data_IF_175649975077
#
_entry.id   IF_175649975077
#
_cell.length_a   1.000
_cell.length_b   1.000
_cell.length_c   1.000
_cell.angle_alpha   90.00
_cell.angle_beta   90.00
_cell.angle_gamma   90.00
#
_symmetry.space_group_name_H-M   'P 1'
#
loop_
_entity.id
_entity.type
_entity.pdbx_description
1 polymer ?
#
# COMPACT_ATOMS: atom_id res chain seq x y z
N UNK A 1 30.88 -14.62 -35.00
CA UNK A 1 30.43 -13.27 -35.18
C UNK A 1 31.93 -12.67 -34.70
N UNK A 2 31.96 -11.81 -35.11
CA UNK A 2 33.04 -10.68 -34.79
C UNK A 2 33.04 -10.25 -33.18
N UNK A 3 34.38 -10.53 -32.72
CA UNK A 3 34.35 -10.28 -31.37
C UNK A 3 34.10 -8.62 -30.53
N UNK A 4 33.25 -8.40 -29.88
CA UNK A 4 33.05 -6.77 -29.64
C UNK A 4 34.43 -5.56 -29.43
N UNK A 5 35.16 -6.75 -28.96
CA UNK A 5 36.61 -5.90 -27.94
C UNK A 5 35.75 -6.70 -26.60
N UNK A 6 37.05 -6.13 -25.94
CA UNK A 6 37.65 -6.50 -24.41
C UNK A 6 36.76 -5.97 -23.35
N UNK A 7 35.80 -6.37 -22.14
CA UNK A 7 35.33 -5.78 -21.65
C UNK A 7 36.61 -5.23 -20.04
N UNK A 8 36.55 -4.40 -20.29
CA UNK A 8 37.71 -3.76 -18.99
C UNK A 8 37.32 -3.47 -17.78
N UNK A 9 37.43 -3.95 -16.74
CA UNK A 9 37.34 -3.79 -15.24
C UNK A 9 38.56 -3.74 -14.03
N UNK A 10 38.65 -2.55 -14.17
CA UNK A 10 40.16 -2.03 -12.86
C UNK A 10 39.75 -2.28 -11.54
N UNK A 11 40.55 -2.67 -10.68
CA UNK A 11 40.36 -2.98 -9.28
C UNK A 11 39.68 -1.82 -8.53
N UNK A 12 38.52 -2.51 -7.85
CA UNK A 12 37.77 -1.34 -7.40
C UNK A 12 36.46 -0.86 -7.81
N UNK A 13 36.56 -1.34 -9.36
CA UNK A 13 35.36 -0.51 -10.14
C UNK A 13 33.98 -1.92 -9.59
N UNK A 14 33.08 -1.20 -9.65
CA UNK A 14 31.65 -2.02 -9.39
C UNK A 14 31.43 -2.57 -10.88
N UNK A 15 31.32 -3.63 -10.96
CA UNK A 15 31.33 -4.36 -12.48
C UNK A 15 29.53 -3.83 -13.45
N UNK A 16 28.43 -3.71 -12.34
CA UNK A 16 27.50 -3.04 -12.73
C UNK A 16 27.79 -1.86 -13.82
N UNK A 17 28.82 -0.86 -13.36
CA UNK A 17 28.84 0.43 -14.42
C UNK A 17 29.52 0.04 -15.16
N UNK A 18 30.66 -0.56 -15.10
CA UNK A 18 31.64 -0.87 -16.58
C UNK A 18 30.46 -1.77 -17.22
N UNK A 19 29.94 -3.13 -17.09
CA UNK A 19 29.00 -3.55 -18.06
C UNK A 19 27.68 -2.65 -18.57
N UNK A 20 27.65 -1.75 -17.60
CA UNK A 20 26.75 -0.91 -18.75
C UNK A 20 27.03 0.24 -19.86
N UNK A 21 28.27 0.43 -19.13
CA UNK A 21 29.09 1.58 -19.98
C UNK A 21 29.49 0.92 -21.17
N UNK A 22 29.86 -0.08 -21.39
CA UNK A 22 30.37 -1.45 -22.34
C UNK A 22 28.80 -1.60 -23.26
N UNK A 23 27.50 -2.26 -22.43
CA UNK A 23 26.75 -2.15 -23.31
C UNK A 23 26.13 -0.91 -24.22
N UNK A 24 26.11 0.44 -23.43
CA UNK A 24 25.82 1.16 -24.01
C UNK A 24 26.66 2.00 -25.32
N UNK A 25 28.21 1.34 -25.26
CA UNK A 25 29.06 1.73 -26.08
C UNK A 25 28.69 0.98 -27.52
N UNK A 26 28.34 -0.28 -26.92
CA UNK A 26 27.72 -1.07 -28.56
C UNK A 26 26.10 -0.96 -28.31
N UNK A 27 25.52 -0.29 -28.05
CA UNK A 27 24.25 -0.32 -28.10
C UNK A 27 23.89 -1.70 -27.82
N UNK A 28 23.79 -2.43 -27.13
CA UNK A 28 24.00 -3.77 -26.67
C UNK A 28 21.87 -3.81 -26.26
N UNK A 29 21.54 -5.06 -26.21
CA UNK A 29 20.25 -5.10 -25.35
C UNK A 29 20.24 -5.14 -23.94
N UNK A 30 19.20 -4.96 -23.36
CA UNK A 30 19.23 -5.05 -21.80
C UNK A 30 19.48 -6.41 -21.44
N UNK A 31 18.62 -7.45 -22.57
CA UNK A 31 18.77 -8.60 -21.92
C UNK A 31 20.72 -9.36 -22.41
N UNK A 32 20.94 -8.89 -23.01
CA UNK A 32 22.69 -8.74 -23.52
C UNK A 32 23.59 -8.79 -21.88
N UNK A 33 23.22 -7.34 -21.91
CA UNK A 33 23.59 -6.65 -20.59
C UNK A 33 23.47 -7.67 -19.57
N UNK A 34 22.18 -8.18 -19.50
CA UNK A 34 22.00 -8.87 -17.52
C UNK A 34 22.96 -10.23 -18.17
N UNK A 35 22.80 -10.54 -18.72
CA UNK A 35 23.51 -11.91 -18.88
C UNK A 35 24.97 -11.58 -18.80
N UNK A 36 25.71 -10.34 -19.06
CA UNK A 36 27.07 -10.02 -19.14
C UNK A 36 27.74 -9.83 -17.64
N UNK A 37 26.62 -9.33 -17.32
CA UNK A 37 26.72 -8.81 -15.81
C UNK A 37 26.57 -10.41 -14.55
N UNK A 38 25.45 -10.64 -15.07
CA UNK A 38 24.85 -12.46 -14.67
C UNK A 38 26.51 -13.08 -14.72
N UNK A 39 27.08 -13.31 -16.22
CA UNK A 39 28.86 -13.98 -16.07
C UNK A 39 29.65 -13.52 -14.92
N UNK A 40 29.51 -12.05 -15.35
CA UNK A 40 30.92 -11.25 -14.00
C UNK A 40 30.67 -11.07 -12.50
N UNK A 41 29.52 -11.32 -12.45
CA UNK A 41 29.14 -11.50 -11.09
C UNK A 41 28.59 -12.37 -10.52
N UNK A 42 28.68 -13.49 -10.91
CA UNK A 42 28.21 -15.10 -10.63
C UNK A 42 28.89 -16.25 -10.90
N UNK A 43 29.00 -16.18 -12.28
CA UNK A 43 29.86 -17.24 -12.71
C UNK A 43 31.61 -17.22 -12.65
N UNK A 44 31.97 -15.91 -13.46
CA UNK A 44 33.77 -15.68 -12.40
C UNK A 44 34.13 -14.58 -11.54
N UNK A 45 33.13 -14.23 -10.77
CA UNK A 45 33.05 -13.61 -9.55
C UNK A 45 34.66 -13.77 -9.02
N UNK A 46 34.36 -15.06 -8.77
CA UNK A 46 35.85 -15.49 -7.73
C UNK A 46 36.96 -15.68 -8.44
N UNK A 47 36.80 -15.72 -9.44
CA UNK A 47 38.41 -15.83 -10.19
C UNK A 47 38.92 -14.25 -10.66
N UNK A 48 38.32 -13.56 -11.02
CA UNK A 48 38.45 -11.38 -11.45
C UNK A 48 38.30 -10.56 -10.06
N UNK A 49 37.81 -11.06 -8.77
CA UNK A 49 38.10 -10.23 -7.85
C UNK A 49 37.31 -8.88 -7.98
N UNK A 50 36.15 -8.92 -8.68
CA UNK A 50 35.50 -8.31 -8.95
C UNK A 50 34.60 -7.64 -8.00
N UNK A 51 34.52 -6.30 -7.25
CA UNK A 51 32.90 -5.65 -6.75
C UNK A 51 31.49 -5.85 -7.53
N UNK A 52 30.85 -6.75 -6.92
CA UNK A 52 29.43 -6.45 -7.29
C UNK A 52 28.93 -6.54 -6.29
N UNK A 53 28.32 -5.31 -5.90
CA UNK A 53 27.81 -4.97 -4.67
C UNK A 53 26.13 -4.36 -5.15
N UNK A 54 26.00 -4.43 -6.55
CA UNK A 54 24.95 -4.21 -7.26
C UNK A 54 24.71 -4.54 -8.47
N UNK A 55 23.30 -5.27 -9.06
CA UNK A 55 23.33 -5.33 -10.04
C UNK A 55 22.71 -4.28 -11.31
N UNK A 56 22.52 -3.07 -10.69
CA UNK A 56 22.05 -1.96 -11.79
C UNK A 56 23.34 -0.52 -12.08
N UNK A 57 23.58 -0.05 -12.71
CA UNK A 57 24.34 0.65 -12.50
C UNK A 57 23.87 2.19 -12.12
N UNK A 58 25.05 3.00 -11.60
CA UNK A 58 24.42 4.64 -11.20
C UNK A 58 24.27 5.19 -12.58
N UNK A 59 23.52 6.00 -12.50
CA UNK A 59 23.42 6.82 -13.82
C UNK A 59 22.56 8.31 -13.57
N UNK A 60 22.72 8.36 -12.25
CA UNK A 60 22.88 9.90 -11.64
C UNK A 60 23.71 9.69 -10.24
N UNK A 61 24.17 10.98 -9.82
CA UNK A 61 25.16 10.89 -8.34
C UNK A 61 24.78 12.58 -8.12
N UNK A 62 24.83 13.17 -7.37
CA UNK A 62 23.95 14.27 -6.84
C UNK A 62 24.35 14.44 -5.42
N UNK A 63 25.70 15.37 -4.79
CA UNK A 63 26.14 15.59 -3.88
C UNK A 63 24.79 16.75 -2.85
N UNK A 64 24.40 15.84 -1.57
CA UNK A 64 23.43 16.37 -1.16
C UNK A 64 23.85 17.40 0.30
N UNK A 65 23.52 18.20 -0.13
CA UNK A 65 24.26 19.53 0.77
C UNK A 65 23.00 20.31 1.54
N UNK A 66 23.10 20.46 2.67
CA UNK A 66 22.34 20.99 4.16
C UNK A 66 21.65 22.20 3.30
N UNK A 67 23.11 23.16 2.90
CA UNK A 67 22.82 24.27 2.64
C UNK A 67 23.77 24.80 1.66
N UNK A 68 23.44 25.52 0.45
CA UNK A 68 24.59 25.76 -0.37
C UNK A 68 25.98 26.00 0.01
N UNK A 69 26.27 26.53 1.35
CA UNK A 69 27.48 27.05 1.52
C UNK A 69 27.95 26.15 2.58
N UNK A 70 27.57 24.54 3.24
CA UNK A 70 27.51 23.50 3.83
C UNK A 70 28.15 22.38 2.38
N UNK A 71 29.71 22.07 3.02
CA UNK A 71 30.00 20.57 2.79
C UNK A 71 28.77 19.60 2.32
N UNK A 72 29.05 18.59 1.00
CA UNK A 72 28.02 17.78 0.94
C UNK A 72 27.90 16.64 2.33
N UNK A 73 26.62 16.53 2.48
CA UNK A 73 26.62 15.46 3.71
C UNK A 73 27.00 13.81 3.46
N UNK A 74 26.34 14.06 1.89
CA UNK A 74 26.79 12.71 0.94
C UNK A 74 26.51 13.11 -0.42
N UNK A 75 26.45 11.69 -1.00
CA UNK A 75 25.85 11.45 -2.02
C UNK A 75 24.81 10.74 -2.09
N UNK A 76 23.37 11.50 -2.99
CA UNK A 76 23.02 10.57 -3.73
C UNK A 76 23.33 9.61 -4.77
N UNK A 77 22.84 8.62 -4.99
CA UNK A 77 23.29 7.96 -6.20
C UNK A 77 21.96 6.96 -6.37
N UNK A 78 21.98 7.42 -8.05
CA UNK A 78 20.07 6.68 -8.73
C UNK A 78 20.91 5.76 -9.46
N UNK A 79 20.09 4.65 -9.36
CA UNK A 79 20.40 3.43 -10.19
C UNK A 79 19.47 3.15 -11.09
N UNK A 80 20.30 2.35 -12.59
CA UNK A 80 19.45 2.49 -14.23
C UNK A 80 18.46 1.24 -13.15
N UNK A 81 17.11 1.39 -13.55
CA UNK A 81 16.06 0.07 -12.93
C UNK A 81 15.46 0.26 -14.59
N UNK A 82 16.82 -0.64 -14.93
CA UNK A 82 16.56 -1.58 -15.96
C UNK A 82 16.55 -2.93 -16.00
N UNK A 83 15.31 -3.41 -16.03
CA UNK A 83 14.91 -4.41 -16.36
C UNK A 83 15.17 -6.23 -15.76
N UNK A 84 15.09 -6.12 -14.25
CA UNK A 84 15.37 -7.40 -13.80
C UNK A 84 14.30 -7.98 -14.37
N UNK A 85 13.75 -8.69 -14.87
CA UNK A 85 13.09 -10.05 -15.25
C UNK A 85 13.30 -10.83 -14.11
N UNK A 86 12.62 -10.32 -12.99
CA UNK A 86 12.03 -11.10 -11.87
C UNK A 86 10.68 -10.93 -12.65
N UNK A 87 9.79 -12.16 -12.68
CA UNK A 87 8.29 -12.04 -12.99
C UNK A 87 7.91 -10.95 -12.63
N UNK A 88 7.21 -10.18 -12.34
CA UNK A 88 6.64 -9.33 -12.09
C UNK A 88 6.13 -7.91 -13.28
N UNK A 89 5.15 -8.02 -13.86
CA UNK A 89 4.33 -6.90 -14.69
C UNK A 89 4.16 -5.62 -13.89
N UNK A 90 4.84 -4.82 -13.67
CA UNK A 90 5.12 -3.59 -13.11
C UNK A 90 6.17 -2.48 -13.33
N UNK A 91 7.17 -2.40 -14.37
CA UNK A 91 7.76 -1.31 -14.38
C UNK A 91 7.54 -0.01 -14.83
N UNK A 92 6.65 0.50 -14.42
CA UNK A 92 5.71 1.78 -14.37
C UNK A 92 6.17 2.16 -12.96
N UNK A 93 7.28 2.95 -13.11
CA UNK A 93 7.46 4.13 -12.13
C UNK A 93 8.95 4.13 -11.78
N UNK A 94 9.92 5.19 -12.79
CA UNK A 94 11.29 5.17 -12.19
C UNK A 94 11.08 6.45 -11.42
N UNK A 95 10.85 6.16 -10.16
CA UNK A 95 11.58 6.53 -8.88
C UNK A 95 10.66 5.85 -7.84
N UNK A 96 11.21 4.85 -7.03
CA UNK A 96 10.48 4.67 -6.07
C UNK A 96 11.27 4.92 -5.21
N UNK A 97 10.88 5.32 -3.67
CA UNK A 97 11.32 5.79 -2.72
C UNK A 97 12.61 4.81 -2.09
N UNK A 98 12.51 3.59 -2.47
CA UNK A 98 13.74 2.92 -2.25
C UNK A 98 14.91 3.47 -1.89
N UNK A 99 15.31 4.07 -2.77
CA UNK A 99 16.99 4.14 -2.86
C UNK A 99 17.13 5.23 -1.66
N UNK A 100 15.86 6.30 -1.73
CA UNK A 100 16.00 7.69 -0.70
C UNK A 100 16.13 6.99 0.24
N UNK A 101 15.09 5.97 0.60
CA UNK A 101 14.91 5.21 1.89
C UNK A 101 16.69 4.81 2.08
N UNK A 102 17.11 3.86 1.32
CA UNK A 102 17.88 2.98 1.94
C UNK A 102 19.26 3.58 1.95
N UNK A 103 19.34 4.93 1.12
CA UNK A 103 20.40 5.99 1.77
C UNK A 103 20.19 7.35 2.97
N UNK A 104 18.57 7.20 3.19
CA UNK A 104 18.44 7.70 4.27
C UNK A 104 18.47 6.98 5.64
N UNK A 105 18.04 5.68 5.34
CA UNK A 105 18.83 4.47 6.77
C UNK A 105 19.78 4.46 6.67
N UNK A 106 20.66 4.69 5.30
CA UNK A 106 22.46 4.34 5.64
C UNK A 106 22.94 5.31 6.20
N UNK A 107 22.32 6.29 6.69
CA UNK A 107 22.33 7.96 7.21
C UNK A 107 21.78 8.16 8.76
N UNK A 108 21.02 7.02 9.05
CA UNK A 108 20.00 7.70 10.36
C UNK A 108 19.29 8.49 9.87
N UNK A 109 18.61 9.21 8.26
CA UNK A 109 17.45 10.64 8.26
C UNK A 109 16.23 10.20 9.35
N UNK A 110 16.01 10.94 10.21
CA UNK A 110 14.41 11.10 10.15
C UNK A 110 13.49 10.80 9.11
N UNK A 111 12.46 10.71 9.53
CA UNK A 111 11.45 10.80 8.83
C UNK A 111 10.95 12.35 7.86
N UNK A 112 11.21 13.20 8.81
CA UNK A 112 11.10 14.70 8.01
C UNK A 112 12.18 15.13 7.16
N UNK A 113 13.51 14.52 7.86
CA UNK A 113 14.53 14.75 6.47
C UNK A 113 13.98 14.03 5.37
N UNK A 114 13.46 12.71 5.20
CA UNK A 114 13.28 12.00 3.58
C UNK A 114 12.36 13.17 3.12
N UNK A 115 11.39 13.48 3.90
CA UNK A 115 10.06 14.44 3.27
C UNK A 115 10.57 15.85 2.69
N UNK A 116 11.55 16.55 3.08
CA UNK A 116 11.68 17.72 2.89
C UNK A 116 12.96 17.30 1.67
N UNK A 117 13.53 16.79 1.88
CA UNK A 117 14.44 16.25 0.47
C UNK A 117 13.50 16.02 -0.89
N UNK A 118 12.35 14.94 -0.61
CA UNK A 118 12.20 14.24 -1.70
C UNK A 118 11.21 15.62 -2.26
N UNK A 119 10.56 16.25 -2.36
CA UNK A 119 10.09 17.06 -3.46
C UNK A 119 11.14 18.08 -4.34
N UNK A 120 12.65 18.42 -3.30
CA UNK A 120 13.12 18.88 -4.27
C UNK A 120 13.78 18.09 -5.06
N UNK A 121 14.80 16.67 -5.05
CA UNK A 121 14.88 15.80 -6.45
C UNK A 121 13.68 15.52 -7.02
N UNK A 122 12.53 15.83 -6.90
CA UNK A 122 11.58 15.58 -7.47
C UNK A 122 11.30 16.75 -9.00
N UNK A 123 11.99 18.02 -8.66
CA UNK A 123 12.04 18.91 -9.23
C UNK A 123 13.57 18.75 -9.99
N UNK A 124 14.56 17.77 -9.72
CA UNK A 124 15.31 18.09 -10.72
C UNK A 124 15.29 18.20 -11.97
N UNK A 125 15.40 18.66 -13.17
CA UNK A 125 15.27 18.60 -14.47
C UNK A 125 16.84 18.52 -15.21
N UNK A 126 16.81 17.59 -15.98
CA UNK A 126 18.10 17.37 -16.97
C UNK A 126 17.22 17.34 -18.90
N UNK A 127 18.33 18.32 -19.21
CA UNK A 127 17.56 18.44 -20.56
C UNK A 127 16.14 18.88 -21.26
N UNK A 128 15.30 19.38 -20.04
CA UNK A 128 14.18 20.14 -20.26
C UNK A 128 13.02 19.12 -19.55
N UNK A 129 13.39 17.59 -18.84
CA UNK A 129 12.84 16.54 -18.82
C UNK A 129 13.21 16.39 -17.38
N UNK A 130 11.66 15.87 -16.26
CA UNK A 130 11.79 15.59 -15.14
C UNK A 130 12.92 14.34 -15.00
N UNK A 131 14.17 14.58 -14.00
CA UNK A 131 14.72 13.41 -14.08
C UNK A 131 14.45 12.29 -13.31
N UNK A 132 13.22 12.48 -12.17
CA UNK A 132 12.43 11.22 -11.35
C UNK A 132 11.34 11.45 -11.88
N UNK A 133 10.52 10.45 -12.13
CA UNK A 133 9.11 10.14 -12.12
C UNK A 133 8.49 10.08 -10.67
N UNK A 134 8.18 11.13 -10.20
CA UNK A 134 7.78 11.13 -8.80
C UNK A 134 6.23 11.19 -8.66
N UNK A 135 5.44 9.95 -8.24
CA UNK A 135 4.43 9.86 -8.83
C UNK A 135 3.41 9.87 -7.34
N UNK A 136 4.24 9.48 -5.68
CA UNK A 136 3.58 9.37 -5.06
C UNK A 136 4.88 9.73 -3.77
N UNK A 137 4.19 10.38 -2.84
CA UNK A 137 5.14 11.30 -1.16
C UNK A 137 5.85 9.57 -0.93
N UNK A 138 4.71 8.83 -0.58
CA UNK A 138 4.51 7.74 0.71
C UNK A 138 5.35 6.43 0.12
N UNK A 139 5.99 6.35 0.74
CA UNK A 139 7.29 4.84 0.21
C UNK A 139 6.59 3.96 0.70
N UNK A 140 6.97 2.40 -0.82
CA UNK A 140 6.68 1.50 -0.27
C UNK A 140 7.73 0.83 0.52
N UNK A 141 6.77 0.23 1.70
CA UNK A 141 7.45 -0.83 2.59
C UNK A 141 7.30 -2.36 2.38
N UNK A 142 6.31 -2.28 1.77
CA UNK A 142 6.14 -3.65 1.83
C UNK A 142 5.17 -3.74 -0.01
N UNK A 143 5.76 -5.01 -0.67
CA UNK A 143 5.43 -5.06 -1.94
C UNK A 143 5.05 -6.96 -2.38
N UNK A 144 4.28 -7.59 -2.75
CA UNK A 144 3.56 -8.78 -2.73
C UNK A 144 3.05 -9.42 -3.94
N UNK A 145 3.35 -9.48 -5.36
CA UNK A 145 2.47 -9.87 -6.26
C UNK A 145 1.91 -11.53 -6.05
N UNK A 146 0.05 -11.08 -5.73
CA UNK A 146 0.04 -12.51 -5.40
C UNK A 146 -0.82 -13.70 -6.03
N UNK A 147 0.00 -14.47 -6.24
CA UNK A 147 -0.28 -15.52 -7.82
C UNK A 147 -1.32 -16.86 -7.40
N UNK A 148 -2.08 -16.76 -8.19
CA UNK A 148 -3.15 -18.02 -8.04
C UNK A 148 -2.58 -19.24 -8.46
N UNK A 149 -1.54 -19.12 -9.84
CA UNK A 149 -1.17 -19.93 -10.46
C UNK A 149 0.81 -19.17 -11.05
N UNK A 150 1.65 -20.12 -11.55
CA UNK A 150 2.94 -19.41 -12.03
C UNK A 150 2.28 -18.38 -12.70
N UNK A 151 1.39 -18.17 -13.59
CA UNK A 151 0.87 -17.56 -14.72
C UNK A 151 -0.21 -16.29 -14.55
N UNK A 152 -0.98 -16.45 -13.53
CA UNK A 152 -1.98 -15.95 -13.05
C UNK A 152 -1.40 -15.04 -11.66
N UNK A 153 -1.55 -13.54 -11.76
CA UNK A 153 -1.75 -12.94 -10.87
C UNK A 153 -3.22 -12.78 -10.36
N UNK A 154 -3.34 -12.82 -9.05
CA UNK A 154 -4.45 -12.23 -8.38
C UNK A 154 -4.72 -10.88 -8.14
N UNK A 155 -3.41 -10.15 -7.66
CA UNK A 155 -3.06 -8.86 -7.62
C UNK A 155 -2.04 -8.66 -6.63
N UNK A 156 -1.81 -7.37 -6.46
CA UNK A 156 -0.45 -7.44 -5.77
C UNK A 156 -1.34 -6.57 -4.33
N UNK A 157 -0.55 -6.84 -3.45
CA UNK A 157 -0.20 -6.48 -1.71
C UNK A 157 0.76 -5.61 -1.65
N UNK A 158 0.29 -3.85 -1.73
CA UNK A 158 1.12 -3.17 -1.46
C UNK A 158 1.24 -2.37 0.46
N UNK A 159 2.15 -2.24 0.89
CA UNK A 159 1.75 -1.31 2.34
C UNK A 159 2.56 -0.25 2.04
N UNK A 160 2.26 1.04 2.20
CA UNK A 160 2.91 2.36 1.92
C UNK A 160 3.44 2.88 3.78
N UNK A 161 4.12 3.78 3.52
CA UNK A 161 4.30 4.00 4.85
C UNK A 161 3.56 5.12 5.65
N UNK A 162 3.11 4.49 6.98
CA UNK A 162 2.12 5.09 7.89
C UNK A 162 0.68 4.32 7.96
N UNK A 163 0.56 3.11 6.52
CA UNK A 163 -0.58 2.57 6.61
C UNK A 163 -0.22 1.37 7.65
N UNK A 164 -1.14 0.81 8.25
CA UNK A 164 -1.17 -0.81 9.09
C UNK A 164 -1.60 -1.47 8.00
N UNK A 165 -0.10 -2.55 8.18
CA UNK A 165 -0.17 -3.35 7.23
C UNK A 165 -1.00 -4.61 6.91
N UNK A 166 -1.71 -4.77 8.26
CA UNK A 166 -2.88 -5.94 8.81
C UNK A 166 -4.12 -5.55 8.01
N UNK A 167 -4.70 -3.85 7.96
CA UNK A 167 -5.91 -2.97 7.09
C UNK A 167 -5.33 -4.01 5.65
N UNK A 168 -4.28 -3.75 4.78
CA UNK A 168 -3.98 -3.74 3.37
C UNK A 168 -3.77 -5.06 3.34
N UNK A 169 -3.86 -6.36 4.21
CA UNK A 169 -3.98 -7.65 3.97
C UNK A 169 -5.30 -7.99 4.25
N UNK A 170 -6.13 -6.82 5.16
CA UNK A 170 -7.51 -7.55 5.27
C UNK A 170 -8.58 -7.14 3.81
N UNK A 171 -8.22 -5.47 3.50
CA UNK A 171 -9.02 -4.96 2.13
C UNK A 171 -8.20 -5.61 0.60
N UNK A 172 -6.66 -6.68 0.55
CA UNK A 172 -7.04 -7.58 -0.27
C UNK A 172 -7.65 -8.80 -0.47
N UNK A 173 -7.42 -9.23 0.93
CA UNK A 173 -8.39 -10.37 1.20
C UNK A 173 -9.81 -10.26 0.56
N UNK A 174 -10.30 -9.08 0.90
CA UNK A 174 -12.06 -8.47 0.77
C UNK A 174 -12.09 -8.40 -0.76
N UNK A 175 -11.10 -7.70 -0.99
CA UNK A 175 -11.22 -7.22 -2.91
C UNK A 175 -11.48 -9.00 -3.55
N UNK A 176 -10.26 -9.92 -2.88
CA UNK A 176 -10.04 -11.31 -4.19
C UNK A 176 -10.64 -11.74 -3.48
N UNK A 177 -12.14 -12.11 -2.64
CA UNK A 177 -12.45 -12.60 -1.78
C UNK A 177 -11.97 -13.95 -1.31
N UNK A 178 -10.61 -13.93 -0.36
CA UNK A 178 -9.47 -14.98 -0.11
C UNK A 178 -9.99 -15.34 1.32
N UNK A 179 -10.91 -15.21 1.84
CA UNK A 179 -11.01 -15.55 3.80
C UNK A 179 -10.98 -16.32 4.05
N UNK A 180 -11.68 -17.82 3.22
CA UNK A 180 -11.81 -19.08 3.35
C UNK A 180 -10.36 -20.16 2.92
N UNK A 181 -9.80 -19.04 2.21
CA UNK A 181 -8.52 -19.78 1.05
C UNK A 181 -7.63 -20.03 1.84
N UNK A 182 -7.94 -20.83 3.61
CA UNK A 182 -6.36 -21.36 4.40
C UNK A 182 -5.41 -22.08 3.14
N UNK A 183 -4.21 -21.98 3.13
CA UNK A 183 -3.19 -21.62 4.18
C UNK A 183 -3.14 -19.77 3.89
N UNK A 184 -3.88 -19.19 2.47
CA UNK A 184 -3.44 -17.57 2.07
C UNK A 184 -3.50 -16.62 2.56
N UNK A 185 -4.63 -16.92 3.76
CA UNK A 185 -5.16 -15.84 4.15
C UNK A 185 -4.07 -15.64 5.68
N UNK A 186 -3.37 -16.56 6.57
CA UNK A 186 -2.56 -16.84 7.58
C UNK A 186 -1.31 -16.15 7.11
N UNK A 187 -1.13 -16.83 5.67
CA UNK A 187 0.52 -16.38 4.95
C UNK A 187 0.69 -14.87 4.99
N UNK A 188 -0.34 -14.41 4.15
CA UNK A 188 -0.16 -12.81 4.07
C UNK A 188 0.13 -12.02 4.73
N UNK A 189 -0.68 -12.06 5.99
CA UNK A 189 -0.38 -11.62 7.19
C UNK A 189 0.46 -11.67 8.10
N UNK A 190 0.94 -13.06 7.72
CA UNK A 190 2.34 -13.84 8.84
C UNK A 190 3.77 -12.86 7.90
N UNK A 191 3.82 -13.26 6.75
CA UNK A 191 4.45 -12.40 6.21
C UNK A 191 4.81 -10.68 5.88
N UNK A 192 3.38 -10.23 5.51
CA UNK A 192 3.43 -8.72 5.91
C UNK A 192 3.83 -8.47 7.26
N UNK A 193 3.58 -9.07 8.28
CA UNK A 193 3.75 -8.44 10.13
C UNK A 193 5.36 -8.97 9.86
N UNK A 194 5.95 -9.69 9.38
CA UNK A 194 7.37 -10.10 9.32
C UNK A 194 8.35 -8.83 8.61
N UNK A 195 7.77 -8.54 7.76
CA UNK A 195 8.39 -7.39 6.87
C UNK A 195 8.74 -5.81 7.25
N UNK A 196 6.99 -5.66 7.55
CA UNK A 196 6.98 -4.08 8.32
C UNK A 196 6.00 -4.89 9.49
N UNK A 197 6.39 -4.07 10.68
CA UNK A 197 5.92 -3.88 11.88
C UNK A 197 4.26 -3.74 11.94
N UNK A 198 3.68 -4.17 11.95
CA UNK A 198 1.97 -4.46 12.67
C UNK A 198 2.18 -3.86 13.89
N UNK A 199 1.08 -2.63 14.26
CA UNK A 199 0.66 -1.96 15.17
C UNK A 199 -0.15 -3.14 15.92
N UNK A 200 -0.94 -3.86 15.01
CA UNK A 200 -1.95 -4.68 15.60
C UNK A 200 -2.20 -5.83 14.53
N UNK A 201 -3.17 -6.69 15.52
CA UNK A 201 -2.92 -8.08 14.85
C UNK A 201 -4.52 -8.46 13.92
N UNK A 202 -5.37 -7.44 15.33
CA UNK A 202 -6.72 -7.04 14.57
C UNK A 202 -6.92 -6.59 13.54
N UNK A 203 -7.42 -7.10 12.08
CA UNK A 203 -7.45 -5.41 11.00
C UNK A 203 -8.90 -4.77 11.13
N UNK A 204 -8.97 -3.58 10.65
CA UNK A 204 -9.54 -2.44 11.08
C UNK A 204 -10.43 -2.45 9.69
N UNK A 205 -11.35 -2.12 8.89
CA UNK A 205 -11.91 -2.26 7.64
C UNK A 205 -10.96 -0.75 7.28
N UNK A 206 -10.91 -0.54 5.75
CA UNK A 206 -10.36 0.81 5.20
C UNK A 206 -11.92 1.12 4.34
N UNK A 207 -12.40 2.40 5.32
CA UNK A 207 -13.53 2.93 4.57
C UNK A 207 -13.56 3.44 3.05
N UNK A 208 -12.30 4.13 3.42
CA UNK A 208 -12.02 4.51 1.72
C UNK A 208 -10.63 5.52 2.00
N UNK A 209 -10.33 5.67 0.91
CA UNK A 209 -8.86 6.49 0.51
C UNK A 209 -9.49 7.46 -0.56
N UNK A 210 -8.14 8.41 -0.26
CA UNK A 210 -8.54 9.69 -1.02
C UNK A 210 -6.85 10.35 -1.18
N UNK A 211 -7.03 10.69 -2.20
CA UNK A 211 -5.53 11.83 -2.43
C UNK A 211 -5.18 13.37 -2.47
N UNK A 212 -4.51 13.87 -1.64
CA UNK A 212 -4.11 14.97 -1.73
C UNK A 212 -2.92 15.29 -2.24
N UNK A 213 -2.43 16.79 -2.80
CA UNK A 213 -1.49 17.17 -3.72
C UNK A 213 -0.58 17.95 -3.28
N UNK A 214 0.36 17.98 -2.72
CA UNK A 214 1.59 18.67 -1.41
C UNK A 214 2.51 18.95 -2.27
N UNK A 215 3.16 19.80 -2.54
CA UNK A 215 4.41 20.49 -2.88
C UNK A 215 4.39 19.81 -4.34
N UNK A 216 3.52 19.38 -5.18
CA UNK A 216 3.62 18.75 -6.15
C UNK A 216 3.83 17.39 -6.48
N UNK A 217 3.68 16.94 -5.09
CA UNK A 217 3.30 15.11 -4.84
C UNK A 217 2.53 14.78 -4.40
N UNK A 218 1.74 13.72 -4.87
CA UNK A 218 0.31 13.00 -4.38
C UNK A 218 0.80 12.43 -3.17
N UNK A 219 -0.58 12.72 -2.28
CA UNK A 219 -0.23 12.02 -0.85
C UNK A 219 -1.48 10.99 -0.58
N UNK A 220 -1.30 9.83 -0.06
CA UNK A 220 -2.62 8.87 0.00
C UNK A 220 -3.11 9.34 1.53
N UNK A 221 -4.10 9.50 1.99
CA UNK A 221 -5.08 9.19 3.32
C UNK A 221 -5.82 8.20 3.16
N UNK A 222 -5.60 7.46 4.40
CA UNK A 222 -6.92 6.46 4.18
C UNK A 222 -7.50 6.48 5.40
N UNK A 223 -8.66 6.57 5.52
CA UNK A 223 -9.63 6.64 6.81
C UNK A 223 -10.11 5.16 7.04
N UNK A 224 -10.13 4.76 7.88
CA UNK A 224 -9.85 3.58 8.70
C UNK A 224 -11.14 3.88 9.68
N UNK A 225 -11.82 2.41 9.69
CA UNK A 225 -12.92 2.06 10.70
C UNK A 225 -12.78 2.52 12.20
N UNK A 226 -13.22 3.60 12.76
CA UNK A 226 -12.47 3.68 14.06
C UNK A 226 -13.14 2.77 15.35
N UNK A 227 -12.54 2.27 16.71
CA UNK A 227 -12.84 1.78 17.80
C UNK A 227 -14.51 2.87 18.41
N UNK A 228 -13.93 4.25 18.09
CA UNK A 228 -15.17 5.33 18.86
C UNK A 228 -15.10 6.38 17.96
N UNK A 229 -16.06 6.72 17.86
CA UNK A 229 -16.45 8.29 16.34
C UNK A 229 -15.85 9.56 17.34
N UNK A 230 -15.44 9.48 18.53
CA UNK A 230 -15.14 10.50 19.22
C UNK A 230 -14.04 9.87 20.30
N UNK A 231 -12.59 10.67 20.15
CA UNK A 231 -12.06 10.72 20.93
C UNK A 231 -11.80 11.83 21.89
N UNK A 232 -11.76 11.45 22.98
CA UNK A 232 -11.98 12.38 24.15
C UNK A 232 -10.36 12.33 24.73
N UNK A 233 -9.96 13.63 25.16
CA UNK A 233 -8.68 13.75 25.99
C UNK A 233 -9.07 15.09 27.56
N UNK A 234 -8.58 14.73 28.47
CA UNK A 234 -8.96 15.26 29.82
C UNK A 234 -7.76 15.96 29.81
N UNK A 235 -7.86 17.06 30.17
CA UNK A 235 -6.97 18.01 30.43
C UNK A 235 -7.50 19.37 31.51
N UNK A 236 -6.81 19.36 32.31
CA UNK A 236 -6.97 19.99 33.56
C UNK A 236 -8.01 20.28 34.26
N UNK A 237 -9.05 19.10 34.09
CA UNK A 237 -10.50 18.91 34.81
C UNK A 237 -11.28 19.04 33.35
N UNK A 238 -11.08 18.96 32.56
CA UNK A 238 -11.95 19.81 31.33
C UNK A 238 -11.49 17.99 30.32
N UNK A 239 -12.82 17.49 29.89
CA UNK A 239 -12.93 16.61 28.95
C UNK A 239 -13.14 17.08 27.72
N UNK A 240 -12.09 17.23 26.36
CA UNK A 240 -12.33 17.26 25.59
C UNK A 240 -12.03 16.32 23.98
N UNK A 241 -13.66 16.42 23.64
CA UNK A 241 -13.94 15.43 22.72
C UNK A 241 -13.57 16.07 21.41
N UNK A 242 -12.95 15.53 20.59
CA UNK A 242 -12.76 15.58 19.27
C UNK A 242 -13.22 14.66 18.50
N UNK A 243 -14.07 15.00 17.27
CA UNK A 243 -14.82 13.78 16.23
C UNK A 243 -13.08 13.05 15.51
N UNK A 244 -13.10 11.72 15.86
CA UNK A 244 -12.57 10.63 14.96
C UNK A 244 -11.55 11.13 13.31
N UNK A 245 -12.25 11.88 12.63
CA UNK A 245 -11.96 12.38 11.96
C UNK A 245 -11.14 13.40 11.63
N UNK A 246 -11.78 14.28 12.71
CA UNK A 246 -10.88 15.79 12.44
C UNK A 246 -9.51 15.30 13.55
N UNK A 247 -9.23 14.17 14.21
CA UNK A 247 -8.33 13.47 14.84
C UNK A 247 -7.41 13.26 13.89
N UNK A 248 -7.85 12.68 12.93
CA UNK A 248 -6.72 12.08 11.67
C UNK A 248 -6.79 13.14 10.66
N UNK A 249 -7.23 13.97 10.36
CA UNK A 249 -6.52 14.98 9.67
C UNK A 249 -5.55 15.91 10.38
N UNK A 250 -5.56 16.23 11.76
CA UNK A 250 -4.81 16.67 12.32
C UNK A 250 -3.63 15.87 11.88
N UNK A 251 -3.31 14.97 12.79
CA UNK A 251 -2.43 13.66 12.46
C UNK A 251 -1.98 13.63 11.19
N UNK A 252 -2.29 13.53 10.42
CA UNK A 252 -2.07 13.21 8.80
C UNK A 252 -1.23 14.68 8.23
N UNK A 253 -1.86 15.77 8.54
CA UNK A 253 -1.49 16.94 8.63
C UNK A 253 -0.38 17.52 9.08
N UNK A 254 -0.24 17.75 10.20
CA UNK A 254 1.07 17.50 11.09
C UNK A 254 2.47 16.37 10.96
N UNK A 255 2.01 15.35 10.40
CA UNK A 255 3.18 14.19 9.73
C UNK A 255 3.36 14.48 8.21
N UNK A 256 2.42 15.20 7.05
CA UNK A 256 2.67 15.15 5.80
C UNK A 256 2.96 16.53 5.55
N UNK A 257 2.41 17.45 5.73
CA UNK A 257 1.91 18.79 5.26
C UNK A 257 2.19 20.07 6.17
N UNK A 258 3.07 20.01 6.87
CA UNK A 258 3.54 20.86 8.05
C UNK A 258 3.68 22.39 8.06
N UNK A 259 3.76 22.79 6.51
CA UNK A 259 3.62 23.95 6.48
C UNK A 259 2.34 24.69 5.92
N UNK A 260 1.53 23.71 5.89
CA UNK A 260 0.21 24.25 5.77
C UNK A 260 -0.85 24.17 6.92
N UNK A 261 -0.60 25.82 7.53
CA UNK A 261 -1.68 25.68 8.68
C UNK A 261 -3.49 25.48 8.15
N UNK A 262 -3.57 25.76 7.62
CA UNK A 262 -5.19 25.07 7.39
C UNK A 262 -5.47 23.76 6.69
N UNK A 263 -4.42 23.06 6.97
CA UNK A 263 -4.40 21.37 6.69
C UNK A 263 -5.39 20.40 7.14
N UNK A 264 -5.02 20.69 8.51
CA UNK A 264 -6.17 19.76 9.60
C UNK A 264 -7.60 20.06 9.03
N UNK A 265 -8.09 21.23 8.89
CA UNK A 265 -9.11 21.75 8.70
C UNK A 265 -9.71 21.33 7.14
N UNK A 266 -9.17 21.46 6.20
CA UNK A 266 -9.48 21.24 4.87
C UNK A 266 -9.60 20.01 4.65
N UNK A 267 -8.23 19.27 5.10
CA UNK A 267 -8.61 17.67 4.96
C UNK A 267 -9.78 17.23 5.94
N UNK A 268 -10.10 17.79 7.04
CA UNK A 268 -10.91 16.80 8.06
C UNK A 268 -12.58 17.32 7.31
N UNK A 269 -12.74 18.21 6.32
CA UNK A 269 -13.99 18.60 5.62
C UNK A 269 -13.96 17.76 4.86
N UNK A 270 -12.77 17.14 3.68
CA UNK A 270 -12.91 16.70 2.96
C UNK A 270 -12.49 15.01 3.08
N UNK A 271 -12.90 14.58 4.22
CA UNK A 271 -12.88 13.55 4.51
C UNK A 271 -14.40 13.32 5.61
N UNK A 272 -14.53 14.60 6.11
CA UNK A 272 -16.14 13.82 6.28
C UNK A 272 -17.32 14.27 4.97
N UNK A 273 -16.98 14.92 4.07
CA UNK A 273 -17.55 14.89 2.84
C UNK A 273 -17.57 13.58 2.14
N UNK A 274 -16.23 12.55 2.43
CA UNK A 274 -16.09 11.45 1.71
C UNK A 274 -16.54 10.98 2.60
N UNK A 275 -16.67 10.62 3.90
CA UNK A 275 -17.53 9.39 4.77
C UNK A 275 -18.71 9.92 4.78
N UNK A 276 -19.56 10.87 4.11
CA UNK A 276 -20.80 10.73 3.72
C UNK A 276 -21.60 10.52 2.42
N UNK A 277 -20.44 10.67 1.45
CA UNK A 277 -20.66 9.47 0.38
C UNK A 277 -20.55 7.96 0.66
N UNK A 278 -19.27 7.74 0.79
CA UNK A 278 -19.31 6.16 1.70
C UNK A 278 -20.48 5.78 2.32
N UNK A 279 -20.52 6.50 3.02
CA UNK A 279 -22.14 5.79 4.14
C UNK A 279 -23.35 5.68 2.98
N UNK A 280 -23.43 6.82 2.56
CA UNK A 280 -24.68 7.07 1.34
C UNK A 280 -24.41 5.75 0.78
N UNK A 281 -23.14 5.45 -0.46
CA UNK A 281 -23.41 3.93 -0.90
C UNK A 281 -23.18 2.82 0.04
N UNK A 282 -23.49 2.76 1.02
CA UNK A 282 -23.07 1.53 1.52
C UNK A 282 -24.23 1.35 2.13
N UNK A 283 -25.33 2.43 2.09
CA UNK A 283 -26.58 2.09 2.21
C UNK A 283 -27.38 1.84 1.23
N UNK A 284 -27.11 2.39 0.25
CA UNK A 284 -27.81 2.28 -0.70
C UNK A 284 -27.84 0.25 -1.65
N UNK A 285 -26.91 0.36 -1.10
CA UNK A 285 -26.44 -1.70 -1.38
C UNK A 285 -27.58 -2.29 -0.70
N UNK A 286 -27.98 -3.84 -1.42
CA UNK A 286 -28.93 -4.62 -0.95
C UNK A 286 -28.92 -5.20 0.52
N UNK A 287 -29.77 -5.90 1.54
CA UNK A 287 -29.76 -6.40 2.43
C UNK A 287 -28.89 -7.41 2.46
N UNK A 288 -28.88 -8.38 1.26
CA UNK A 288 -27.08 -9.25 1.73
C UNK A 288 -25.92 -8.81 0.70
N UNK A 289 -25.85 -7.29 1.06
CA UNK A 289 -24.45 -7.01 0.50
C UNK A 289 -23.79 -6.33 1.75
N UNK A 290 -22.39 -6.97 1.89
CA UNK A 290 -21.49 -5.92 2.75
C UNK A 290 -22.37 -5.84 4.38
N UNK A 291 -22.72 -7.32 4.96
CA UNK A 291 -23.19 -7.33 5.95
C UNK A 291 -22.16 -7.07 7.24
N UNK A 292 -20.96 -7.14 6.75
CA UNK A 292 -20.05 -6.67 7.49
C UNK A 292 -19.77 -5.15 7.67
N UNK A 293 -19.95 -4.93 6.55
CA UNK A 293 -19.44 -3.45 6.86
C UNK A 293 -20.58 -2.75 6.93
N UNK A 294 -21.76 -3.07 7.36
CA UNK A 294 -22.92 -2.44 7.49
C UNK A 294 -23.37 -2.16 9.21
N UNK A 295 -22.57 -3.19 9.80
CA UNK A 295 -22.35 -3.37 11.32
C UNK A 295 -21.14 -2.69 11.65
N UNK A 296 -19.83 -2.16 10.83
CA UNK A 296 -19.05 -2.04 11.00
C UNK A 296 -17.50 -2.71 11.32
N UNK A 297 -18.28 -3.70 11.01
CA UNK A 297 -16.72 -5.20 11.52
C UNK A 297 -16.50 -5.56 10.45
N UNK A 298 -15.49 -6.36 10.68
CA UNK A 298 -14.64 -7.37 9.60
C UNK A 298 -15.18 -8.84 9.42
N UNK A 299 -14.94 -9.54 8.21
CA UNK A 299 -15.22 -10.66 8.14
C UNK A 299 -13.94 -11.51 9.53
N UNK A 300 -14.59 -12.87 10.38
CA UNK A 300 -14.31 -12.93 11.46
C UNK A 300 -14.66 -12.54 12.87
N UNK A 301 -15.10 -11.74 13.14
CA UNK A 301 -15.92 -11.34 14.17
C UNK A 301 -16.66 -12.18 14.78
N UNK A 302 -16.35 -12.27 16.34
CA UNK A 302 -17.50 -12.82 16.97
C UNK A 302 -18.67 -12.57 17.11
N UNK A 303 -19.32 -13.70 18.24
CA UNK A 303 -21.09 -13.83 17.84
C UNK A 303 -21.55 -12.60 18.79
N UNK A 304 -20.90 -12.25 20.00
CA UNK A 304 -20.96 -11.20 20.84
C UNK A 304 -20.38 -10.05 20.24
N UNK A 305 -19.70 -9.60 19.47
CA UNK A 305 -19.27 -8.48 18.75
C UNK A 305 -19.99 -7.87 17.55
N UNK A 306 -20.87 -9.07 16.83
CA UNK A 306 -21.92 -8.83 16.06
C UNK A 306 -23.03 -8.24 16.91
N UNK A 307 -23.58 -8.75 18.12
CA UNK A 307 -24.45 -8.71 18.45
C UNK A 307 -24.28 -7.30 18.88
N UNK A 308 -23.07 -7.09 19.79
CA UNK A 308 -22.67 -5.41 20.45
C UNK A 308 -22.72 -4.59 19.70
N UNK A 309 -22.62 -4.68 18.16
CA UNK A 309 -22.66 -3.46 16.91
C UNK A 309 -23.78 -3.63 16.86
N UNK A 310 -24.53 -4.43 16.53
CA UNK A 310 -26.34 -4.60 16.18
C UNK A 310 -26.75 -3.53 17.25
N UNK A 311 -27.03 -3.90 18.60
CA UNK A 311 -26.99 -3.12 19.56
C UNK A 311 -26.55 -1.85 19.49
N UNK A 312 -25.96 -1.60 19.28
CA UNK A 312 -25.64 0.40 19.40
C UNK A 312 -26.24 0.75 17.81
N UNK A 313 -25.90 0.00 16.77
CA UNK A 313 -26.44 0.75 15.51
C UNK A 313 -27.89 1.26 15.07
N UNK A 314 -28.78 -0.09 16.23
CA UNK A 314 -30.10 -0.25 16.52
C UNK A 314 -30.58 1.01 17.32
N UNK A 315 -29.66 1.46 18.52
CA UNK A 315 -29.88 3.00 18.78
C UNK A 315 -30.10 3.67 18.52
N UNK A 316 -29.09 3.84 17.18
CA UNK A 316 -28.72 5.18 16.00
C UNK A 316 -29.69 5.22 14.62
N UNK A 317 -30.02 3.88 14.71
CA UNK A 317 -31.04 4.12 13.17
C UNK A 317 -32.35 2.82 13.30
N UNK A 318 -33.18 3.33 14.31
CA UNK A 318 -33.91 2.57 14.54
C UNK A 318 -35.28 2.58 13.50
N UNK A 319 -36.14 1.88 13.95
CA UNK A 319 -37.47 1.88 13.02
C UNK A 319 -38.23 3.27 12.83
N UNK A 320 -38.23 3.75 13.62
CA UNK A 320 -39.20 4.86 13.55
C UNK A 320 -38.15 6.25 12.53
N UNK A 321 -37.20 6.26 13.04
CA UNK A 321 -36.21 7.42 12.16
C UNK A 321 -35.36 6.92 11.01
N UNK A 322 -35.43 5.57 11.03
CA UNK A 322 -34.38 5.50 10.13
C UNK A 322 -34.78 3.81 9.13
N UNK A 323 -36.08 3.62 9.01
CA UNK A 323 -36.39 1.97 8.43
C UNK A 323 -35.66 1.31 7.75
N UNK A 324 -35.15 2.18 6.68
CA UNK A 324 -34.59 1.17 5.56
C UNK A 324 -33.10 0.91 6.16
N UNK A 325 -32.34 1.45 7.13
CA UNK A 325 -31.30 1.30 7.67
C UNK A 325 -31.54 0.24 8.58
N UNK A 326 -32.38 0.12 9.70
CA UNK A 326 -33.32 -0.76 10.53
C UNK A 326 -33.27 -2.03 9.83
N UNK A 327 -33.77 -1.78 8.38
CA UNK A 327 -34.13 -3.36 8.45
C UNK A 327 -33.12 -4.00 7.74
N UNK A 328 -31.76 -3.10 6.93
CA UNK A 328 -30.98 -3.61 6.56
C UNK A 328 -29.73 -3.86 7.83
N UNK A 329 -29.45 -3.34 8.91
CA UNK A 329 -29.41 -4.01 10.09
C UNK A 329 -29.61 -5.38 10.84
N UNK A 330 -30.88 -5.35 11.11
CA UNK A 330 -31.63 -6.57 11.33
C UNK A 330 -31.07 -7.58 10.05
N UNK A 331 -30.97 -7.46 8.95
CA UNK A 331 -30.57 -8.78 7.74
C UNK A 331 -29.34 -8.71 8.17
N UNK A 332 -28.41 -8.27 8.49
CA UNK A 332 -27.26 -8.28 8.66
C UNK A 332 -27.27 -9.78 10.29
N UNK A 333 -27.55 -8.94 11.43
CA UNK A 333 -27.65 -9.87 12.42
C UNK A 333 -28.43 -10.99 12.21
N UNK A 334 -29.49 -11.14 11.39
CA UNK A 334 -30.08 -12.11 11.34
C UNK A 334 -29.10 -13.56 10.59
N UNK A 335 -28.19 -12.64 9.55
CA UNK A 335 -27.29 -13.66 9.03
C UNK A 335 -26.09 -14.33 9.85
N UNK A 336 -25.18 -12.89 10.11
CA UNK A 336 -24.22 -13.31 10.74
C UNK A 336 -23.95 -13.81 12.20
N UNK A 337 -25.09 -13.65 12.96
CA UNK A 337 -25.00 -14.25 14.47
C UNK A 337 -25.50 -15.46 14.50
N UNK A 338 -26.08 -16.05 12.73
CA UNK A 338 -26.13 -17.59 13.16
C UNK A 338 -25.39 -18.31 12.50
N UNK A 339 -24.54 -18.72 13.00
CA UNK A 339 -23.62 -19.85 12.76
C UNK A 339 -23.57 -20.49 11.43
N UNK A 340 -24.42 -20.72 10.92
CA UNK A 340 -24.61 -21.81 9.58
C UNK A 340 -24.85 -20.89 8.74
N UNK A 341 -25.50 -19.74 8.72
CA UNK A 341 -25.88 -18.74 7.65
C UNK A 341 -24.65 -17.87 7.52
N UNK A 342 -23.96 -17.46 8.28
CA UNK A 342 -22.56 -16.48 8.99
C UNK A 342 -21.73 -17.36 8.09
N UNK A 343 -21.51 -19.35 8.12
CA UNK A 343 -20.55 -19.99 6.91
C UNK A 343 -20.47 -19.66 5.78
N UNK A 344 -21.91 -20.16 5.14
CA UNK A 344 -22.28 -20.17 3.76
C UNK A 344 -21.84 -18.59 3.17
N UNK A 345 -22.59 -17.48 3.84
CA UNK A 345 -22.26 -15.78 3.77
C UNK A 345 -20.77 -15.91 3.45
N UNK A 346 -19.81 -16.30 4.32
CA UNK A 346 -18.22 -15.70 4.51
C UNK A 346 -17.65 -17.34 3.43
N UNK A 347 -18.46 -17.77 2.68
CA UNK A 347 -17.95 -18.90 1.46
C UNK A 347 -17.00 -17.92 0.61
N UNK A 348 -16.06 -18.31 -0.27
CA UNK A 348 -15.86 -17.60 -1.39
C UNK A 348 -16.84 -17.94 -2.67
N UNK A 349 -17.00 -16.76 -3.20
CA UNK A 349 -18.08 -16.77 -4.70
C UNK A 349 -17.00 -17.84 -5.79
N UNK A 350 -17.62 -18.63 -5.80
CA UNK A 350 -16.83 -19.26 -7.22
C UNK A 350 -17.47 -18.53 -8.52
N UNK A 351 -16.24 -17.84 -9.47
CA UNK A 351 -16.77 -17.70 -10.43
C UNK A 351 -16.92 -18.54 -11.83
N UNK A 352 -18.09 -17.88 -12.14
CA UNK A 352 -18.52 -18.72 -13.77
C UNK A 352 -19.04 -17.71 -14.45
N UNK A 353 -18.45 -17.70 -15.94
CA UNK A 353 -18.26 -17.19 -16.40
C UNK A 353 -18.20 -15.35 -16.44
N UNK A 354 -17.80 -14.98 -15.30
CA UNK A 354 -17.81 -13.47 -14.58
C UNK A 354 -19.24 -13.00 -13.94
N UNK A 355 -19.93 -14.46 -13.47
CA UNK A 355 -21.14 -14.65 -12.38
C UNK A 355 -20.69 -15.18 -11.22
N UNK A 356 -21.27 -14.45 -9.88
CA UNK A 356 -20.86 -15.03 -8.82
C UNK A 356 -21.74 -16.28 -8.26
N UNK A 357 -21.46 -17.33 -7.90
CA UNK A 357 -21.98 -18.96 -7.59
C UNK A 357 -21.60 -18.82 -6.03
N UNK A 358 -22.87 -18.57 -5.07
CA UNK A 358 -22.57 -19.05 -3.89
C UNK A 358 -23.34 -20.00 -3.19
N UNK A 359 -22.86 -21.26 -2.87
CA UNK A 359 -23.18 -22.21 -2.50
C UNK A 359 -24.38 -22.18 -1.06
N UNK A 360 -25.16 -22.38 -1.18
CA UNK A 360 -26.34 -22.89 -0.63
C UNK A 360 -26.30 -23.87 0.82
N UNK A 361 -27.02 -23.82 1.62
CA UNK A 361 -27.46 -24.95 2.35
C UNK A 361 -27.70 -26.42 1.92
N UNK A 362 -29.12 -25.98 1.47
CA UNK A 362 -29.55 -27.01 0.24
C UNK A 362 -28.93 -28.00 -0.87
N UNK A 363 -27.16 -27.22 -0.79
CA UNK A 363 -27.02 -27.82 -1.57
C UNK A 363 -26.84 -27.48 -3.28
N UNK A 364 -27.39 -26.12 -3.06
CA UNK A 364 -27.59 -25.11 -4.28
C UNK A 364 -26.86 -24.46 -4.40
N UNK A 365 -26.76 -23.46 -5.48
CA UNK A 365 -26.03 -22.37 -6.04
C UNK A 365 -27.08 -21.24 -6.33
N UNK A 366 -26.82 -20.09 -5.60
CA UNK A 366 -27.40 -18.90 -5.91
C UNK A 366 -26.70 -17.83 -6.76
N UNK A 367 -27.22 -17.48 -8.09
CA UNK A 367 -26.21 -17.03 -9.12
C UNK A 367 -26.12 -15.65 -9.06
N UNK A 368 -24.96 -14.68 -8.69
CA UNK A 368 -25.53 -13.08 -8.66
C UNK A 368 -24.75 -12.37 -10.07
N UNK A 369 -24.69 -11.53 -10.47
CA UNK A 369 -24.13 -10.82 -11.43
C UNK A 369 -23.15 -9.85 -10.54
N UNK A 370 -22.70 -10.27 -9.41
CA UNK A 370 -22.15 -9.17 -8.35
C UNK A 370 -21.13 -9.98 -8.17
N UNK A 371 -19.45 -9.04 -8.56
CA UNK A 371 -18.35 -9.73 -7.72
C UNK A 371 -18.58 -9.15 -6.20
#
# INVERSE_FOLDING_TARGET
AEPLGPLELHEGDEAADRVFEFADRFNLSSAVRDQILNTVCVDIKAAINVTCSRFAPVVFQVPITKNASEPPVGMLQILQVNHFKEVNKDTTGPCLIGPCIRYGSSRNWTFLQRQEWLPELCRIQRAGAPLLNCSRAEARLFYLPVMETADKEIGTLEVLEGQEPIDQVYAFLEKHDLFQTAPVNESLANITCRHVPCSRLRPRRILFSMQATYMGLKHTIQLVQPEEDWVCMESYGSKQCQHYVQVRSIEYCAKHMRGWTECGDVMGNALRQSLTYYEEELWKKSNGKDLYAKLGLVKGATSDEIEAAYHTLVLRFNNETEPQKYEKLRAAYDTLHDPEKKYYYDLPCMKFFGLCGKRQPDGGMTISTDN
#
